data_IF_502852554707
#
_entry.id   IF_502852554707
#
_cell.length_a   1.000
_cell.length_b   1.000
_cell.length_c   1.000
_cell.angle_alpha   90.00
_cell.angle_beta   90.00
_cell.angle_gamma   90.00
#
_symmetry.space_group_name_H-M   'P 1'
#
loop_
_entity.id
_entity.type
_entity.pdbx_description
1 polymer ?
#
# COMPACT_ATOMS: atom_id res chain seq x y z
N UNK A 1 -25.90 31.63 -3.63
CA UNK A 1 -26.73 30.18 -3.03
C UNK A 1 -26.82 29.33 -4.01
N UNK A 2 -25.57 28.60 -4.24
CA UNK A 2 -26.37 27.52 -5.08
C UNK A 2 -25.03 26.12 -5.66
N UNK A 3 -23.86 26.77 -5.64
CA UNK A 3 -22.78 25.74 -5.87
C UNK A 3 -22.10 24.46 -4.70
N UNK A 4 -22.82 24.64 -3.87
CA UNK A 4 -22.27 24.01 -2.71
C UNK A 4 -22.90 22.24 -2.84
N UNK A 5 -24.07 22.44 -3.07
CA UNK A 5 -24.81 20.78 -3.07
C UNK A 5 -24.23 19.98 -4.74
N UNK A 6 -23.59 20.28 -5.16
CA UNK A 6 -23.23 19.69 -6.47
C UNK A 6 -21.86 19.11 -6.51
N UNK A 7 -21.25 19.91 -6.07
CA UNK A 7 -19.68 19.79 -5.49
C UNK A 7 -19.10 18.76 -4.43
N UNK A 8 -20.49 18.60 -3.25
CA UNK A 8 -20.58 17.83 -2.08
C UNK A 8 -21.26 16.12 -2.96
N UNK A 9 -22.58 16.65 -3.62
CA UNK A 9 -22.91 15.55 -4.33
C UNK A 9 -21.83 14.52 -5.17
N UNK A 10 -21.19 15.67 -5.92
CA UNK A 10 -19.88 14.93 -7.37
C UNK A 10 -18.71 14.17 -6.13
N UNK A 11 -18.31 14.48 -4.81
CA UNK A 11 -17.20 13.89 -4.07
C UNK A 11 -17.55 12.81 -3.60
N UNK A 12 -18.97 13.14 -2.92
CA UNK A 12 -19.90 11.61 -2.12
C UNK A 12 -19.59 10.57 -3.31
N UNK A 13 -20.14 11.26 -4.73
CA UNK A 13 -20.53 10.22 -5.76
C UNK A 13 -19.44 8.95 -5.99
N UNK A 14 -18.02 9.98 -6.39
CA UNK A 14 -16.55 9.84 -6.35
C UNK A 14 -16.21 8.89 -5.24
N UNK A 15 -16.36 9.37 -3.98
CA UNK A 15 -15.90 8.40 -2.75
C UNK A 15 -16.83 7.16 -2.59
N UNK A 16 -18.03 7.32 -2.85
CA UNK A 16 -19.41 5.87 -2.77
C UNK A 16 -18.63 4.74 -4.27
N UNK A 17 -18.13 5.93 -4.85
CA UNK A 17 -17.92 4.94 -6.49
C UNK A 17 -16.29 4.17 -6.04
N UNK A 18 -15.49 4.77 -5.70
CA UNK A 18 -13.62 4.51 -5.11
C UNK A 18 -14.55 3.30 -3.79
N UNK A 19 -15.17 3.06 -2.91
CA UNK A 19 -15.98 2.05 -2.12
C UNK A 19 -16.28 0.99 -2.17
N UNK A 20 -16.98 0.97 -3.52
CA UNK A 20 -18.24 0.37 -3.87
C UNK A 20 -16.21 -0.39 -5.23
N UNK A 21 -16.26 0.13 -5.34
CA UNK A 21 -15.09 -0.95 -6.50
C UNK A 21 -13.98 -1.81 -5.46
N UNK A 22 -13.43 -1.20 -4.91
CA UNK A 22 -12.14 -1.33 -3.35
C UNK A 22 -12.33 -2.13 -2.58
N UNK A 23 -13.61 -1.64 -1.77
CA UNK A 23 -14.22 -2.05 -0.59
C UNK A 23 -14.34 -3.82 -0.81
N UNK A 24 -15.60 -4.16 -1.59
CA UNK A 24 -15.56 -5.80 -0.94
C UNK A 24 -13.77 -6.54 -1.69
N UNK A 25 -13.46 -6.51 -2.69
CA UNK A 25 -12.21 -6.81 -3.18
C UNK A 25 -11.57 -7.01 -1.98
N UNK A 26 -10.83 -5.86 -1.09
CA UNK A 26 -10.15 -5.62 0.05
C UNK A 26 -10.62 -6.71 1.38
N UNK A 27 -12.33 -7.14 1.39
CA UNK A 27 -12.99 -7.09 2.55
C UNK A 27 -12.89 -9.05 2.14
N UNK A 28 -12.81 -9.29 1.05
CA UNK A 28 -13.27 -10.73 0.32
C UNK A 28 -11.76 -11.20 0.69
N UNK A 29 -10.28 -10.41 0.15
CA UNK A 29 -9.05 -10.73 0.76
C UNK A 29 -8.90 -10.99 2.04
N UNK A 30 -9.29 -10.16 2.62
CA UNK A 30 -9.34 -10.56 4.47
C UNK A 30 -10.14 -11.42 4.83
N UNK A 31 -11.09 -12.10 4.34
CA UNK A 31 -11.47 -12.83 4.24
C UNK A 31 -11.25 -14.39 4.30
N UNK A 32 -10.72 -14.43 3.49
CA UNK A 32 -10.07 -15.61 2.55
C UNK A 32 -8.64 -15.80 3.71
N UNK A 33 -8.05 -14.52 3.79
CA UNK A 33 -6.58 -14.60 4.80
C UNK A 33 -7.17 -15.18 6.06
N UNK A 34 -8.22 -14.59 6.81
CA UNK A 34 -8.60 -14.70 8.03
C UNK A 34 -8.65 -16.70 8.33
N UNK A 35 -9.73 -16.60 7.43
CA UNK A 35 -10.03 -18.46 7.27
C UNK A 35 -8.76 -19.38 6.86
N UNK A 36 -8.20 -18.59 6.28
CA UNK A 36 -6.89 -19.58 5.73
C UNK A 36 -6.06 -19.92 7.25
N UNK A 37 -5.65 -18.33 7.89
CA UNK A 37 -4.91 -18.57 9.05
C UNK A 37 -5.65 -19.42 10.19
N UNK A 38 -6.67 -19.18 10.16
CA UNK A 38 -7.84 -19.99 11.68
C UNK A 38 -7.95 -21.79 10.74
N UNK A 39 -7.72 -22.23 9.67
CA UNK A 39 -7.83 -23.78 9.08
C UNK A 39 -5.86 -23.98 9.11
N UNK A 40 -4.86 -23.44 9.25
CA UNK A 40 -3.69 -23.52 9.80
C UNK A 40 -3.47 -23.71 11.39
N UNK A 41 -4.13 -22.99 11.89
CA UNK A 41 -4.27 -23.56 13.23
C UNK A 41 -4.78 -24.69 13.49
N UNK A 42 -5.87 -25.03 13.14
CA UNK A 42 -6.61 -25.93 13.38
C UNK A 42 -6.15 -27.35 13.08
N UNK A 43 -5.30 -27.20 11.70
CA UNK A 43 -4.29 -28.48 11.51
C UNK A 43 -3.54 -28.81 12.30
N UNK A 44 -2.72 -27.58 12.68
CA UNK A 44 -1.20 -27.75 13.19
C UNK A 44 -1.72 -28.34 15.08
N UNK A 45 -3.26 -28.13 15.45
CA UNK A 45 -3.95 -28.91 16.48
C UNK A 45 -3.85 -29.90 16.54
N UNK A 46 -4.67 -30.53 15.62
CA UNK A 46 -4.80 -31.84 14.91
C UNK A 46 -3.74 -32.67 14.88
N UNK A 47 -2.70 -32.17 14.53
CA UNK A 47 -1.25 -33.47 14.54
C UNK A 47 -0.80 -33.16 15.28
N UNK A 48 -0.50 -32.15 16.25
CA UNK A 48 0.10 -32.29 17.56
C UNK A 48 -0.10 -31.01 18.31
N UNK A 49 -0.79 -31.08 19.57
CA UNK A 49 -0.44 -29.63 20.25
C UNK A 49 0.84 -28.51 20.80
N UNK A 50 1.69 -29.91 20.81
CA UNK A 50 2.72 -29.10 21.36
C UNK A 50 3.55 -28.10 20.20
N UNK A 51 3.10 -28.30 19.13
CA UNK A 51 3.32 -27.99 17.63
C UNK A 51 2.73 -26.15 17.96
N UNK A 52 2.11 -26.00 19.34
CA UNK A 52 1.46 -24.62 19.57
C UNK A 52 2.30 -23.87 20.24
N UNK A 53 3.40 -24.04 20.92
CA UNK A 53 4.58 -23.67 21.10
C UNK A 53 5.21 -23.07 20.42
N UNK A 54 6.25 -23.77 18.90
CA UNK A 54 6.96 -22.69 18.60
C UNK A 54 6.18 -22.00 17.64
N UNK A 55 4.77 -22.19 17.59
CA UNK A 55 3.78 -21.71 16.50
C UNK A 55 3.61 -20.31 17.07
N UNK A 56 3.27 -20.16 18.61
CA UNK A 56 3.09 -18.93 19.39
C UNK A 56 4.39 -17.83 19.32
N UNK A 57 5.65 -18.41 19.71
CA UNK A 57 6.46 -17.75 19.43
C UNK A 57 6.85 -17.23 17.72
N UNK A 58 6.61 -17.89 16.27
CA UNK A 58 6.48 -17.18 15.38
C UNK A 58 5.92 -16.41 15.33
N UNK A 59 4.33 -16.44 16.00
CA UNK A 59 3.46 -15.07 15.77
C UNK A 59 3.67 -14.25 16.37
N UNK A 60 4.51 -14.05 17.54
CA UNK A 60 4.92 -12.92 18.23
C UNK A 60 6.22 -12.14 17.25
N UNK A 61 6.90 -12.36 16.26
CA UNK A 61 8.03 -12.31 15.51
C UNK A 61 7.86 -12.07 14.50
N UNK A 62 6.46 -12.90 13.79
CA UNK A 62 5.91 -11.33 12.92
C UNK A 62 4.86 -10.28 13.31
N UNK A 63 4.06 -10.41 14.27
CA UNK A 63 3.74 -9.44 15.34
C UNK A 63 4.56 -8.33 15.22
N UNK A 64 5.91 -8.20 15.87
CA UNK A 64 7.01 -7.37 15.71
C UNK A 64 7.20 -6.86 15.02
N UNK A 65 7.76 -7.20 13.58
CA UNK A 65 7.77 -7.02 12.63
C UNK A 65 6.70 -6.43 11.65
N UNK A 66 5.51 -6.63 11.82
CA UNK A 66 3.95 -5.80 11.34
C UNK A 66 4.15 -4.70 12.43
N UNK A 67 3.97 -4.21 13.38
CA UNK A 67 4.92 -3.28 14.29
C UNK A 67 5.76 -2.02 14.00
N UNK A 68 6.76 -2.76 13.24
CA UNK A 68 7.82 -1.33 12.93
C UNK A 68 7.35 -1.29 11.56
N UNK A 69 6.54 -2.13 10.64
CA UNK A 69 6.69 -2.06 9.26
C UNK A 69 5.29 -0.91 9.16
N UNK A 70 4.04 -0.84 9.66
CA UNK A 70 2.67 -0.01 9.55
C UNK A 70 3.16 1.46 10.17
N UNK A 71 4.22 1.79 10.80
CA UNK A 71 4.11 3.45 10.96
C UNK A 71 5.04 3.85 9.81
N UNK A 72 6.21 3.04 9.24
CA UNK A 72 6.72 3.12 8.01
C UNK A 72 6.28 3.10 6.67
N UNK A 73 5.25 2.60 6.90
CA UNK A 73 4.39 1.85 5.19
C UNK A 73 3.64 3.33 5.35
N UNK A 74 2.89 3.84 6.41
CA UNK A 74 1.57 4.77 6.36
C UNK A 74 2.54 5.92 5.89
N UNK A 75 3.84 6.26 6.73
CA UNK A 75 4.70 7.46 6.41
C UNK A 75 4.64 7.71 5.16
N UNK A 76 5.36 6.59 4.04
CA UNK A 76 5.83 6.61 2.86
C UNK A 76 4.36 6.76 1.73
N UNK A 77 3.54 6.47 2.42
CA UNK A 77 2.05 6.53 1.14
C UNK A 77 1.81 7.30 2.14
N UNK A 78 1.87 8.67 2.86
CA UNK A 78 1.34 9.54 3.31
C UNK A 78 2.46 10.55 2.34
N UNK A 79 3.72 10.15 2.30
CA UNK A 79 4.53 10.58 1.60
C UNK A 79 4.02 11.21 -0.36
N UNK A 80 3.69 9.86 -0.80
CA UNK A 80 3.23 9.48 -2.25
C UNK A 80 2.12 10.46 -2.61
N UNK A 81 1.30 10.29 -1.24
CA UNK A 81 -0.07 10.88 -1.53
C UNK A 81 0.41 12.97 -1.49
N UNK A 82 1.20 13.18 -0.90
CA UNK A 82 1.89 14.98 -0.94
C UNK A 82 2.31 15.17 -1.75
N UNK A 83 3.54 13.94 -2.81
CA UNK A 83 4.13 14.25 -4.12
C UNK A 83 3.22 14.29 -5.21
N UNK A 84 1.96 13.55 -5.32
CA UNK A 84 1.27 13.53 -6.60
C UNK A 84 0.36 14.69 -6.62
N UNK A 85 -0.15 14.88 -5.50
CA UNK A 85 -0.58 16.60 -5.58
C UNK A 85 -0.34 17.84 -6.43
N UNK A 86 0.85 18.05 -6.47
CA UNK A 86 1.98 19.12 -7.48
C UNK A 86 1.80 18.48 -8.31
N UNK A 87 2.30 17.28 -8.47
CA UNK A 87 2.10 16.88 -10.10
C UNK A 87 1.15 16.65 -10.93
N UNK A 88 -0.16 16.70 -10.51
CA UNK A 88 -1.68 16.46 -11.09
C UNK A 88 -1.86 17.98 -11.14
N UNK A 89 -1.43 18.95 -10.09
CA UNK A 89 -1.65 20.44 -10.17
C UNK A 89 -1.01 20.95 -11.35
N UNK A 90 0.45 20.85 -11.26
CA UNK A 90 0.97 21.16 -12.70
C UNK A 90 0.44 20.77 -14.00
N UNK A 91 -0.15 19.68 -13.97
CA UNK A 91 -0.69 18.54 -15.41
C UNK A 91 -1.92 20.11 -15.76
N UNK A 92 -2.73 19.91 -14.53
CA UNK A 92 -4.16 21.06 -14.76
C UNK A 92 -3.55 22.22 -14.71
N UNK A 93 -2.84 23.22 -14.57
CA UNK A 93 -2.68 24.74 -14.77
C UNK A 93 -1.81 24.37 -16.31
N UNK A 94 -0.69 23.39 -16.98
CA UNK A 94 -0.35 23.28 -18.31
C UNK A 94 -1.48 23.20 -18.92
N UNK A 95 -2.30 22.50 -18.62
CA UNK A 95 -3.83 22.24 -19.48
C UNK A 95 -4.92 23.81 -19.79
N UNK A 96 -5.30 24.18 -18.57
CA UNK A 96 -5.73 25.76 -18.82
C UNK A 96 -4.92 26.76 -19.66
N UNK A 97 -3.28 26.54 -19.21
CA UNK A 97 -2.08 27.51 -19.49
C UNK A 97 -2.12 27.38 -20.98
N UNK A 98 -2.55 26.23 -21.62
CA UNK A 98 -1.89 25.81 -22.91
C UNK A 98 -1.48 26.85 -23.63
N UNK A 99 -2.61 27.44 -24.60
CA UNK A 99 -2.55 28.58 -25.54
C UNK A 99 -1.28 29.57 -25.02
N UNK A 100 -1.20 30.05 -23.72
CA UNK A 100 -0.06 31.21 -23.67
C UNK A 100 1.25 30.37 -23.61
N UNK A 101 1.11 28.91 -23.09
CA UNK A 101 2.28 28.57 -22.85
C UNK A 101 2.67 28.49 -24.56
N UNK A 102 2.82 27.84 -25.68
CA UNK A 102 2.49 27.89 -27.02
C UNK A 102 2.88 29.30 -27.43
N UNK A 103 2.05 30.23 -26.81
CA UNK A 103 2.42 31.70 -27.48
C UNK A 103 4.12 32.42 -26.79
N UNK A 104 4.21 31.88 -25.46
CA UNK A 104 5.38 32.13 -25.60
C UNK A 104 6.76 30.94 -25.45
N UNK A 105 6.86 30.17 -26.47
CA UNK A 105 7.43 28.94 -26.80
C UNK A 105 8.07 28.97 -25.19
N UNK A 106 7.23 28.61 -24.37
CA UNK A 106 7.83 28.12 -22.78
C UNK A 106 7.18 26.64 -22.10
N UNK A 107 7.36 25.82 -23.83
CA UNK A 107 7.13 24.31 -23.49
C UNK A 107 8.08 23.54 -22.96
N UNK A 108 9.07 24.15 -23.09
CA UNK A 108 10.43 23.24 -22.39
C UNK A 108 10.39 23.44 -21.06
N UNK A 109 10.26 24.65 -20.60
CA UNK A 109 10.63 25.43 -19.12
C UNK A 109 9.30 24.07 -18.58
N UNK A 110 8.35 24.29 -18.95
CA UNK A 110 6.90 23.70 -18.17
C UNK A 110 7.72 21.97 -18.38
N UNK A 111 7.52 21.94 -19.15
CA UNK A 111 8.23 20.00 -19.24
C UNK A 111 9.56 20.08 -17.98
N UNK A 112 10.42 20.77 -18.18
CA UNK A 112 11.71 20.66 -17.34
C UNK A 112 10.95 20.35 -15.82
N UNK A 113 10.10 21.29 -15.34
CA UNK A 113 9.37 21.11 -13.79
C UNK A 113 8.54 20.38 -13.74
N UNK A 114 7.79 20.15 -14.91
CA UNK A 114 7.11 18.90 -15.14
C UNK A 114 7.98 17.47 -14.53
N UNK A 115 9.33 17.31 -15.12
CA UNK A 115 10.25 16.59 -14.47
C UNK A 115 10.84 16.09 -13.41
N UNK A 116 10.81 17.49 -12.68
CA UNK A 116 11.24 17.61 -11.38
C UNK A 116 10.20 16.67 -10.80
N UNK A 117 8.85 17.54 -10.75
CA UNK A 117 7.77 16.95 -9.99
C UNK A 117 7.60 15.48 -10.00
N UNK A 118 7.50 14.50 -11.26
CA UNK A 118 7.91 13.12 -11.85
C UNK A 118 8.90 12.39 -11.26
N UNK A 119 10.01 13.30 -11.01
CA UNK A 119 11.21 12.39 -10.10
C UNK A 119 10.99 12.37 -8.95
N UNK A 120 10.79 13.57 -8.24
CA UNK A 120 10.37 13.32 -6.67
C UNK A 120 9.17 12.55 -6.44
N UNK A 121 7.73 12.07 -7.03
CA UNK A 121 6.85 11.51 -7.04
C UNK A 121 7.26 9.76 -7.31
N UNK A 122 8.24 9.46 -8.49
CA UNK A 122 8.77 8.33 -8.77
C UNK A 122 9.94 7.56 -7.41
N UNK A 123 10.51 9.14 -7.05
CA UNK A 123 11.55 8.31 -5.95
C UNK A 123 11.02 7.95 -4.77
N UNK A 124 9.99 8.56 -4.08
CA UNK A 124 8.43 8.18 -3.47
C UNK A 124 8.01 7.01 -3.47
N UNK A 125 7.62 6.93 -4.65
CA UNK A 125 6.92 5.30 -5.18
C UNK A 125 7.76 4.02 -5.38
N UNK A 126 9.00 4.43 -5.44
CA UNK A 126 10.24 3.47 -5.61
C UNK A 126 10.38 3.19 -3.91
N UNK A 127 10.59 3.94 -3.28
CA UNK A 127 10.69 3.70 -1.70
C UNK A 127 9.51 2.41 -1.37
N UNK A 128 8.55 3.18 -1.54
CA UNK A 128 7.09 2.17 -1.53
C UNK A 128 7.41 0.87 -1.75
N UNK A 129 7.31 0.86 -2.88
CA UNK A 129 7.31 -0.73 -3.19
C UNK A 129 8.64 -1.40 -2.95
N UNK A 130 10.38 -0.95 -2.48
CA UNK A 130 11.43 -1.27 -1.97
C UNK A 130 10.73 -1.54 -0.02
N UNK A 131 10.69 -0.89 0.47
CA UNK A 131 10.12 -1.10 1.61
C UNK A 131 8.71 -2.47 1.42
N UNK A 132 8.13 -2.14 0.97
CA UNK A 132 6.71 -3.39 0.85
C UNK A 132 7.84 -4.64 0.76
N UNK A 133 8.61 -4.64 -0.18
CA UNK A 133 9.06 -5.68 -0.98
C UNK A 133 9.84 -6.45 0.19
N UNK A 134 10.78 -5.50 0.71
CA UNK A 134 11.63 -5.64 1.38
C UNK A 134 11.39 -6.65 2.86
N UNK A 135 9.94 -5.77 3.39
CA UNK A 135 8.98 -6.16 4.67
C UNK A 135 8.54 -8.22 3.90
N UNK A 136 7.72 -8.15 2.87
CA UNK A 136 7.98 -9.39 2.22
C UNK A 136 8.46 -10.54 2.48
N UNK A 137 9.83 -9.95 1.93
CA UNK A 137 11.06 -11.16 2.12
C UNK A 137 11.46 -11.09 3.61
N UNK A 138 11.46 -10.49 4.62
CA UNK A 138 11.67 -10.92 6.22
C UNK A 138 10.94 -11.47 6.33
N UNK A 139 9.37 -11.51 6.01
CA UNK A 139 8.73 -12.12 6.74
C UNK A 139 8.31 -13.81 5.99
N UNK A 140 8.71 -13.70 4.89
CA UNK A 140 9.30 -15.23 3.81
C UNK A 140 10.31 -15.70 4.60
N UNK A 141 11.23 -15.52 4.93
CA UNK A 141 12.18 -15.77 5.69
C UNK A 141 12.27 -16.25 6.74
N UNK A 142 11.56 -15.76 8.22
CA UNK A 142 11.34 -16.48 9.16
C UNK A 142 10.01 -17.76 8.84
N UNK A 143 8.82 -17.22 8.05
CA UNK A 143 8.27 -18.30 8.04
C UNK A 143 9.05 -19.82 7.51
N UNK A 144 9.89 -19.24 6.58
CA UNK A 144 10.99 -20.19 5.94
C UNK A 144 12.27 -21.17 7.26
N UNK A 145 12.02 -20.32 8.05
CA UNK A 145 13.16 -21.13 9.33
C UNK A 145 11.86 -21.23 10.30
N UNK A 146 10.82 -21.39 10.32
CA UNK A 146 9.20 -21.87 11.40
C UNK A 146 9.19 -23.53 10.58
N UNK A 147 9.11 -23.49 9.10
CA UNK A 147 8.80 -24.26 8.23
C UNK A 147 10.26 -25.48 8.93
N UNK A 148 11.02 -25.47 8.72
CA UNK A 148 12.45 -25.90 8.77
C UNK A 148 12.22 -26.62 9.91
N UNK A 149 12.26 -25.72 11.25
CA UNK A 149 12.13 -26.47 12.65
C UNK A 149 10.61 -27.30 12.91
N UNK A 150 9.87 -27.37 12.51
CA UNK A 150 8.93 -27.78 12.36
C UNK A 150 9.47 -29.20 11.70
N UNK A 151 9.57 -28.94 10.78
CA UNK A 151 10.00 -30.27 9.96
C UNK A 151 11.08 -31.44 10.43
N UNK A 152 12.00 -30.42 10.90
CA UNK A 152 12.97 -31.40 12.24
C UNK A 152 12.63 -32.05 13.39
N UNK A 153 11.63 -30.97 13.55
CA UNK A 153 10.81 -31.47 15.30
C UNK A 153 9.86 -32.61 14.96
N UNK A 154 9.71 -32.78 13.64
CA UNK A 154 8.70 -33.99 13.34
C UNK A 154 9.52 -35.36 12.81
N UNK A 155 10.77 -35.45 12.55
CA UNK A 155 11.70 -36.55 12.08
C UNK A 155 12.82 -36.89 12.93
#
# INVERSE_FOLDING_TARGET
NNNLSGNILNRMSRDLAILDERLPATLFYLLKVALLLIGSIVVICSVNPIFLIPSILFLVLLYYGRCLYIPTGRSIRRLEGSTRSPLVGHINSTLEGLATIRANAAEETMKSEFDKHQDVHNSVRYMNFATTEAFGFYLDAISTIYVICIVLTFL
#
